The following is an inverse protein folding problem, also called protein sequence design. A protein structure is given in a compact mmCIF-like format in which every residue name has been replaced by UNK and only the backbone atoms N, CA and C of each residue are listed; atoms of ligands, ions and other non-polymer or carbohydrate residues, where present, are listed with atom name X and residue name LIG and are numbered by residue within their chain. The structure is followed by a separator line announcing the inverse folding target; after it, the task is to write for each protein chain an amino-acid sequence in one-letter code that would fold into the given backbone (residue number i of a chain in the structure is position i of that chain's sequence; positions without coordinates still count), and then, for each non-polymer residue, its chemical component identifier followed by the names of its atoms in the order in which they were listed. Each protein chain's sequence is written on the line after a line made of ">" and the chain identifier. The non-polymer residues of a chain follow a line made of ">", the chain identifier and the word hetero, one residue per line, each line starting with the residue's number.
data_IF_500752402692
#
_entry.id   IF_500752402692
#
_cell.length_a   1.000
_cell.length_b   1.000
_cell.length_c   1.000
_cell.angle_alpha   90.00
_cell.angle_beta   90.00
_cell.angle_gamma   90.00
#
_symmetry.space_group_name_H-M   'P 1'
#
loop_
_entity.id
_entity.type
_entity.pdbx_description
1 polymer ?
#
# COMPACT_ATOMS: atom_id res chain seq x y z
N UNK A 1 -17.98 -9.44 -7.02
CA UNK A 1 -18.41 -8.29 -7.15
C UNK A 1 -19.25 -7.93 -8.62
N UNK A 2 -19.51 -8.55 -9.27
CA UNK A 2 -20.30 -8.29 -10.30
C UNK A 2 -22.14 -8.18 -9.84
N UNK A 3 -22.16 -7.75 -9.02
CA UNK A 3 -23.48 -7.56 -8.64
C UNK A 3 -23.33 -5.62 -8.37
N UNK A 4 -22.08 -5.55 -8.41
CA UNK A 4 -22.14 -3.99 -7.94
C UNK A 4 -21.85 -2.77 -9.40
N UNK A 5 -23.01 -2.25 -9.50
CA UNK A 5 -23.04 -1.58 -11.10
C UNK A 5 -21.67 -0.75 -11.37
N UNK A 6 -21.52 0.10 -12.71
CA UNK A 6 -20.78 0.18 -13.24
C UNK A 6 -19.88 1.66 -12.64
N UNK A 7 -18.90 1.48 -12.71
CA UNK A 7 -17.86 2.99 -11.84
C UNK A 7 -17.43 2.54 -10.69
N UNK A 8 -17.57 1.28 -10.27
CA UNK A 8 -17.19 0.98 -8.92
C UNK A 8 -15.30 1.00 -8.93
N UNK A 9 -14.67 1.80 -7.91
CA UNK A 9 -12.94 1.66 -7.50
C UNK A 9 -13.17 0.86 -6.42
N UNK A 10 -12.24 -0.18 -6.44
CA UNK A 10 -11.87 -1.22 -5.44
C UNK A 10 -11.12 -0.47 -5.07
N UNK A 11 -10.76 -0.73 -3.42
CA UNK A 11 -9.53 -0.53 -2.55
C UNK A 11 -9.20 -1.59 -1.88
N UNK A 12 -7.75 -2.13 -2.28
CA UNK A 12 -7.14 -3.17 -1.20
C UNK A 12 -6.36 -2.63 0.18
N UNK A 13 -7.12 -2.52 1.03
CA UNK A 13 -7.00 -1.90 2.85
C UNK A 13 -6.40 -2.82 4.22
N UNK A 14 -6.21 -4.32 3.55
CA UNK A 14 -5.65 -5.17 4.35
C UNK A 14 -4.40 -5.51 4.53
N UNK A 15 -3.65 -6.59 5.27
CA UNK A 15 -2.23 -6.92 4.78
C UNK A 15 -1.89 -7.79 3.97
N UNK A 16 -1.03 -7.88 2.90
CA UNK A 16 -0.71 -8.56 1.94
C UNK A 16 0.28 -9.82 2.02
N UNK A 17 -0.87 -10.78 2.28
CA UNK A 17 0.00 -11.99 2.42
C UNK A 17 0.95 -12.19 0.66
N UNK A 18 2.27 -11.88 0.07
CA UNK A 18 2.98 -12.22 -0.81
C UNK A 18 2.17 -13.36 -1.63
N UNK A 19 1.30 -14.84 -1.59
CA UNK A 19 1.12 -15.54 -2.21
C UNK A 19 -0.50 -15.02 -2.92
N UNK A 20 -0.96 -14.08 -2.29
CA UNK A 20 -2.27 -13.26 -2.60
C UNK A 20 -1.80 -11.96 -3.64
N UNK A 21 -0.80 -11.58 -3.95
CA UNK A 21 -0.20 -10.77 -4.83
C UNK A 21 -0.87 -10.57 -6.23
N UNK A 22 -0.56 -11.68 -6.61
CA UNK A 22 -1.44 -12.09 -7.82
C UNK A 22 -2.76 -11.89 -8.07
N UNK A 23 -3.36 -12.55 -7.40
CA UNK A 23 -4.97 -11.83 -7.37
C UNK A 23 -5.13 -10.61 -7.27
N UNK A 24 -4.72 -10.05 -6.08
CA UNK A 24 -4.68 -8.73 -5.94
C UNK A 24 -4.72 -7.66 -7.09
N UNK A 25 -3.36 -7.78 -7.42
CA UNK A 25 -3.17 -7.11 -9.00
C UNK A 25 -4.20 -7.53 -10.02
N UNK A 26 -4.92 -8.32 -10.19
CA UNK A 26 -6.00 -8.77 -11.42
C UNK A 26 -7.22 -8.05 -10.50
N UNK A 27 -7.30 -7.89 -9.37
CA UNK A 27 -8.85 -7.85 -9.18
C UNK A 27 -9.43 -6.09 -8.50
N UNK A 28 -8.08 -5.34 -8.04
CA UNK A 28 -7.95 -3.97 -7.27
C UNK A 28 -7.46 -3.18 -8.27
N UNK A 29 -8.51 -1.63 -8.08
CA UNK A 29 -7.54 -0.77 -8.71
C UNK A 29 -6.59 -0.14 -7.68
N UNK A 30 -6.67 0.30 -6.41
CA UNK A 30 -5.66 0.22 -5.22
C UNK A 30 -5.48 -0.77 -4.31
N UNK A 31 -4.15 -0.07 -4.03
CA UNK A 31 -3.39 -1.11 -2.57
C UNK A 31 -3.16 -0.26 -1.60
N UNK A 32 -3.08 -0.08 -1.14
CA UNK A 32 -2.99 0.86 0.05
C UNK A 32 -1.84 0.38 1.19
N UNK A 33 -1.38 -0.41 1.37
CA UNK A 33 -0.69 -1.63 2.15
C UNK A 33 0.69 -2.20 2.03
N UNK A 34 1.13 -1.38 0.60
CA UNK A 34 2.13 -2.51 0.07
C UNK A 34 3.07 -1.13 1.19
N UNK A 35 4.24 -2.33 2.01
CA UNK A 35 5.11 -2.57 2.62
C UNK A 35 6.33 -3.52 2.48
N UNK A 36 6.47 -4.22 1.67
CA UNK A 36 8.04 -4.82 0.94
C UNK A 36 7.80 -4.85 -0.31
N UNK A 37 9.38 -4.80 -0.79
CA UNK A 37 9.71 -4.77 -2.16
C UNK A 37 9.29 -6.32 -2.97
N UNK A 38 9.27 -7.37 -2.50
CA UNK A 38 9.06 -8.42 -2.87
C UNK A 38 7.12 -8.67 -3.01
N UNK A 39 6.38 -8.13 -2.50
CA UNK A 39 5.10 -7.58 -2.98
C UNK A 39 4.98 -6.88 -4.01
N UNK A 40 5.67 -5.72 -3.51
CA UNK A 40 5.29 -4.41 -4.91
C UNK A 40 5.71 -4.83 -6.30
N UNK A 41 7.21 -6.06 -5.80
CA UNK A 41 7.39 -6.71 -7.34
C UNK A 41 6.72 -7.48 -8.22
N UNK A 42 5.77 -8.46 -6.93
CA UNK A 42 4.50 -9.36 -7.55
C UNK A 42 3.29 -8.90 -8.19
N UNK A 43 3.17 -7.38 -7.71
CA UNK A 43 1.83 -6.80 -8.13
C UNK A 43 2.05 -5.85 -9.55
N UNK A 44 3.29 -5.68 -9.43
CA UNK A 44 3.91 -5.12 -10.70
C UNK A 44 4.00 -6.19 -12.59
N UNK A 45 4.55 -7.57 -11.63
CA UNK A 45 4.98 -8.89 -12.53
C UNK A 45 3.60 -9.15 -12.87
N UNK A 46 2.83 -9.30 -11.88
CA UNK A 46 0.99 -10.06 -12.62
C UNK A 46 0.11 -9.04 -12.65
N UNK A 47 0.22 -7.05 -12.45
CA UNK A 47 -0.57 -6.76 -13.05
C UNK A 47 -1.21 -6.53 -14.27
N UNK A 48 -2.21 -6.77 -15.09
CA UNK A 48 -2.88 -7.23 -16.35
C UNK A 48 -2.89 -5.57 -17.42
N UNK A 49 -2.61 -5.85 -18.01
CA UNK A 49 -1.88 -4.68 -18.90
C UNK A 49 -3.24 -3.91 -19.52
N UNK A 50 -4.38 -4.80 -19.22
CA UNK A 50 -5.70 -4.53 -20.01
C UNK A 50 -6.08 -3.40 -18.66
N UNK A 51 -5.67 -3.32 -17.37
CA UNK A 51 -6.34 -3.11 -16.36
C UNK A 51 -5.17 -1.24 -16.55
N UNK A 52 -4.59 -1.27 -16.80
CA UNK A 52 -3.55 -0.27 -16.62
C UNK A 52 -2.59 -0.20 -15.95
N UNK A 53 -1.94 0.77 -15.22
CA UNK A 53 -1.25 0.61 -13.64
C UNK A 53 -2.11 0.52 -12.29
N UNK A 54 -1.22 0.17 -11.54
CA UNK A 54 -2.27 -0.30 -10.34
C UNK A 54 -1.96 0.73 -9.40
N UNK A 55 -2.96 1.41 -8.78
CA UNK A 55 -2.61 2.61 -7.84
C UNK A 55 -2.00 1.93 -6.38
N UNK A 56 -1.32 2.90 -6.09
CA UNK A 56 -0.41 2.16 -5.09
C UNK A 56 0.05 3.48 -3.85
N UNK A 57 -0.22 3.06 -2.91
CA UNK A 57 0.15 3.91 -1.39
C UNK A 57 1.22 2.68 -0.74
N UNK A 58 2.21 3.56 -0.37
CA UNK A 58 3.37 2.90 0.71
C UNK A 58 2.95 3.09 2.34
N UNK A 59 2.56 1.85 2.94
CA UNK A 59 2.41 1.53 4.10
C UNK A 59 3.67 1.91 4.81
N UNK A 60 3.33 3.03 6.03
CA UNK A 60 4.66 3.32 6.59
C UNK A 60 3.95 2.95 8.32
N UNK A 61 5.30 2.60 9.28
CA UNK A 61 4.97 2.08 10.35
C UNK A 61 5.41 3.45 11.11
N UNK A 62 4.59 4.39 11.76
CA UNK A 62 4.91 5.96 12.19
C UNK A 62 4.92 5.64 13.67
N UNK A 63 4.54 4.50 14.12
CA UNK A 63 5.20 4.15 15.77
C UNK A 63 6.32 3.56 15.79
N UNK A 64 6.70 3.14 14.79
CA UNK A 64 8.09 2.38 14.94
C UNK A 64 7.95 0.80 15.77
N UNK A 65 6.75 0.42 15.51
CA UNK A 65 6.77 -1.02 16.56
C UNK A 65 6.97 -2.19 15.76
N UNK A 66 7.97 -3.06 16.80
CA UNK A 66 8.18 -4.39 15.87
C UNK A 66 7.70 -5.13 14.88
N UNK A 67 6.21 -5.13 16.17
CA UNK A 67 5.34 -6.02 15.63
C UNK A 67 4.30 -5.93 14.43
N UNK A 68 4.31 -4.20 13.95
CA UNK A 68 3.63 -3.47 13.18
C UNK A 68 4.01 -3.66 12.01
N UNK A 69 3.40 -3.69 10.32
CA UNK A 69 3.45 -4.08 9.09
C UNK A 69 3.96 -2.45 8.79
N UNK A 70 4.54 -2.20 7.56
CA UNK A 70 4.92 -0.66 6.91
C UNK A 70 6.09 -1.08 6.98
N UNK A 71 6.62 -0.23 6.12
CA UNK A 71 8.28 0.47 6.04
C UNK A 71 8.25 1.48 7.25
N UNK A 72 9.80 1.35 7.82
CA UNK A 72 10.43 2.48 8.82
C UNK A 72 10.39 3.65 8.21
N UNK A 73 10.50 4.63 8.88
CA UNK A 73 10.51 6.04 8.24
C UNK A 73 11.93 6.61 7.91
N UNK A 74 12.70 5.58 8.35
CA UNK A 74 14.31 6.09 8.02
C UNK A 74 14.51 4.50 6.36
N UNK A 75 13.81 4.11 6.17
CA UNK A 75 13.73 3.18 5.58
C UNK A 75 13.00 3.49 4.09
N UNK A 76 11.95 4.77 4.19
CA UNK A 76 11.20 5.05 3.61
C UNK A 76 11.70 5.26 1.79
N UNK A 77 12.93 6.56 1.89
CA UNK A 77 13.47 6.91 0.55
C UNK A 77 13.92 6.15 -0.25
N UNK A 78 14.55 4.87 0.75
CA UNK A 78 15.72 3.67 -0.30
C UNK A 78 14.44 2.67 -0.52
N UNK A 79 13.45 3.10 0.14
CA UNK A 79 12.11 2.11 -0.41
C UNK A 79 10.97 2.52 -2.07
N UNK A 80 11.25 3.88 -1.89
CA UNK A 80 10.66 4.50 -2.70
C UNK A 80 11.09 4.28 -4.58
N UNK A 81 12.74 5.19 -3.72
CA UNK A 81 13.36 4.64 -5.29
C UNK A 81 13.74 3.25 -5.55
N UNK A 82 13.24 2.30 -5.28
CA UNK A 82 13.00 1.32 -5.96
C UNK A 82 11.61 0.96 -6.66
N UNK A 83 10.26 1.28 -5.63
CA UNK A 83 9.11 1.17 -6.01
C UNK A 83 8.68 2.21 -7.48
N UNK A 84 9.63 3.56 -7.84
CA UNK A 84 9.28 3.97 -8.91
C UNK A 84 9.63 3.09 -9.86
N UNK A 85 10.84 2.57 -9.60
CA UNK A 85 10.90 2.03 -11.49
C UNK A 85 10.37 0.88 -11.23
N UNK A 86 8.93 0.63 -10.67
CA UNK A 86 7.63 -0.50 -11.22
C UNK A 86 6.94 -0.03 -12.47
N UNK A 87 7.25 -0.53 -13.78
CA UNK A 87 6.32 0.39 -14.28
C UNK A 87 4.85 -0.25 -14.23
N UNK A 88 4.23 -1.13 -13.76
CA UNK A 88 3.06 -1.52 -13.97
C UNK A 88 2.33 -0.70 -12.41
N UNK A 89 3.11 -0.24 -11.69
CA UNK A 89 2.38 0.35 -10.14
C UNK A 89 2.49 2.39 -10.83
N UNK A 90 1.55 2.79 -9.71
CA UNK A 90 1.57 4.06 -10.12
C UNK A 90 1.87 4.51 -8.61
N UNK A 91 2.75 5.21 -7.84
CA UNK A 91 2.99 5.73 -6.87
C UNK A 91 1.89 6.76 -6.56
N UNK A 92 1.47 6.85 -5.85
CA UNK A 92 0.03 7.93 -5.61
C UNK A 92 0.55 8.35 -4.01
N UNK A 93 1.24 7.84 -3.17
CA UNK A 93 1.03 8.26 -1.82
C UNK A 93 1.41 7.61 -0.82
N UNK A 94 1.05 7.77 0.33
CA UNK A 94 1.48 6.78 2.11
C UNK A 94 0.38 6.59 2.61
N UNK A 95 0.36 5.84 3.04
CA UNK A 95 -0.68 5.33 4.28
C UNK A 95 -0.37 5.04 5.41
N UNK A 96 -1.10 5.10 6.82
CA UNK A 96 -0.56 4.89 8.28
C UNK A 96 -1.59 4.46 8.83
N UNK A 97 -1.39 3.24 10.02
CA UNK A 97 -2.60 2.97 10.39
C UNK A 97 -1.50 3.07 12.17
N UNK A 98 -1.62 3.87 12.89
CA UNK A 98 -1.02 4.52 13.86
C UNK A 98 -1.88 3.64 14.67
N UNK A 99 -1.22 3.26 16.66
CA UNK A 99 -2.10 3.03 17.79
C UNK A 99 -2.76 3.52 17.73
N UNK A 100 -4.14 3.11 18.34
CA UNK A 100 -4.99 3.92 19.05
C UNK A 100 -4.23 4.21 20.22
N UNK A 101 -4.86 5.80 20.04
CA UNK A 101 -4.78 6.74 21.34
C UNK A 101 -6.06 7.44 21.17
N UNK A 102 -6.11 7.84 22.88
CA UNK A 102 -7.48 8.17 23.56
C UNK A 102 -7.90 9.93 23.09
N UNK A 103 -6.78 10.90 22.90
CA UNK A 103 -7.40 11.97 23.00
C UNK A 103 -6.34 12.31 21.52
N UNK A 104 -7.34 12.98 20.53
CA UNK A 104 -7.40 13.84 19.37
C UNK A 104 -5.25 14.59 19.19
N UNK A 105 -5.52 14.75 20.17
CA UNK A 105 -3.99 16.00 20.20
C UNK A 105 -2.78 14.61 20.04
N UNK A 106 -3.00 13.55 20.84
CA UNK A 106 -2.01 12.53 20.47
C UNK A 106 -1.94 11.64 19.83
N UNK A 107 -3.01 11.75 18.39
CA UNK A 107 -3.77 10.83 16.97
C UNK A 107 -2.64 11.66 16.34
N UNK A 108 -3.07 13.04 16.21
CA UNK A 108 -2.48 13.98 15.29
C UNK A 108 -1.00 14.29 15.39
N UNK A 109 -0.28 14.06 16.46
CA UNK A 109 1.14 14.25 16.32
C UNK A 109 2.35 13.13 15.95
N UNK A 110 1.61 12.03 15.87
CA UNK A 110 2.43 10.99 15.11
C UNK A 110 2.78 11.52 13.61
N UNK A 111 1.54 12.44 13.46
CA UNK A 111 1.50 12.73 11.53
C UNK A 111 2.52 13.91 11.51
N UNK A 112 3.02 14.81 12.00
CA UNK A 112 4.23 16.18 12.53
C UNK A 112 5.44 15.51 11.66
N UNK A 113 5.95 13.92 12.11
CA UNK A 113 7.37 13.59 11.58
C UNK A 113 7.72 13.72 10.25
#
# INVERSE_FOLDING_TARGET
>A
MDEVGDGVIWHFIGSIQSRKAKRISEIFDWVHTVDSLKVAKKLDTFRPIEKGPLNICVQINIDNEETKSGIKVNELEKFLYEVVKLKNLELRGLMAIPRPREKEVDQRQVFSK
#
